data_IF_995337270827
#
_entry.id   IF_995337270827
#
_cell.length_a   1.000
_cell.length_b   1.000
_cell.length_c   1.000
_cell.angle_alpha   90.00
_cell.angle_beta   90.00
_cell.angle_gamma   90.00
#
_symmetry.space_group_name_H-M   'P 1'
#
loop_
_entity.id
_entity.type
_entity.pdbx_description
1 polymer ?
#
# COMPACT_ATOMS: atom_id res chain seq x y z
N UNK A 1 7.01 22.72 -10.26
CA UNK A 1 5.66 22.18 -11.24
C UNK A 1 5.86 20.91 -11.46
N UNK A 2 5.06 19.79 -10.52
CA UNK A 2 5.26 18.14 -11.07
C UNK A 2 5.13 17.87 -12.21
N UNK A 3 5.12 16.71 -12.90
CA UNK A 3 4.63 16.76 -13.99
C UNK A 3 3.10 16.18 -14.56
N UNK A 4 2.62 16.65 -15.83
CA UNK A 4 1.02 15.84 -16.37
C UNK A 4 1.03 15.06 -17.16
N UNK A 5 0.24 14.56 -16.93
CA UNK A 5 -0.64 13.89 -18.00
C UNK A 5 -1.07 14.40 -19.37
N UNK A 6 -1.20 15.34 -19.57
CA UNK A 6 -1.27 16.02 -20.85
C UNK A 6 0.17 16.58 -21.29
N UNK A 7 1.01 16.65 -20.18
CA UNK A 7 2.72 16.88 -20.96
C UNK A 7 3.32 15.43 -21.23
N UNK A 8 2.99 14.39 -20.72
CA UNK A 8 3.09 12.88 -21.26
C UNK A 8 2.21 12.58 -22.29
N UNK A 9 1.18 13.05 -22.69
CA UNK A 9 0.56 12.55 -23.65
C UNK A 9 1.00 13.52 -25.24
N UNK A 10 1.16 14.75 -24.65
CA UNK A 10 2.23 15.51 -25.51
C UNK A 10 3.50 14.83 -26.01
N UNK A 11 4.16 14.29 -25.37
CA UNK A 11 5.66 13.93 -25.70
C UNK A 11 5.88 12.64 -26.89
N UNK A 12 7.00 13.92 -27.51
CA UNK A 12 7.68 12.40 -28.09
C UNK A 12 7.90 11.17 -27.84
N UNK A 13 7.95 10.38 -28.28
CA UNK A 13 8.24 8.33 -27.75
C UNK A 13 9.48 8.77 -26.79
N UNK A 14 10.45 9.49 -27.39
CA UNK A 14 11.65 9.28 -26.66
C UNK A 14 11.61 10.36 -25.50
N UNK A 15 10.85 11.34 -25.29
CA UNK A 15 10.60 12.44 -24.45
C UNK A 15 9.62 11.47 -23.26
N UNK A 16 8.61 10.70 -23.86
CA UNK A 16 8.24 10.06 -22.83
C UNK A 16 8.52 9.01 -22.28
N UNK A 17 9.50 8.64 -22.75
CA UNK A 17 10.46 7.47 -21.67
C UNK A 17 11.81 8.07 -21.07
N UNK A 18 12.33 9.28 -21.39
CA UNK A 18 12.62 10.00 -20.68
C UNK A 18 12.02 10.79 -19.22
N UNK A 19 11.14 10.94 -19.80
CA UNK A 19 10.22 11.59 -18.59
C UNK A 19 9.73 10.52 -17.50
N UNK A 20 9.53 9.56 -17.54
CA UNK A 20 9.34 8.64 -16.82
C UNK A 20 10.72 7.46 -16.33
N UNK A 21 12.18 8.01 -16.76
CA UNK A 21 13.35 7.72 -16.39
C UNK A 21 13.25 7.09 -15.02
N UNK A 22 14.01 6.31 -14.82
CA UNK A 22 13.95 5.86 -12.87
C UNK A 22 13.11 5.33 -12.17
N UNK A 23 11.55 5.44 -13.14
CA UNK A 23 10.44 4.47 -12.55
C UNK A 23 10.68 3.16 -12.36
N UNK A 24 10.69 2.51 -13.18
CA UNK A 24 11.22 1.04 -12.95
C UNK A 24 12.68 1.14 -12.99
N UNK A 25 13.61 0.63 -12.32
CA UNK A 25 15.13 0.43 -11.99
C UNK A 25 15.81 -0.39 -13.48
N UNK A 26 16.23 0.39 -14.00
CA UNK A 26 17.54 -0.09 -15.48
C UNK A 26 16.60 -0.78 -16.70
N UNK A 27 15.00 -0.17 -16.05
CA UNK A 27 14.12 -1.32 -17.35
C UNK A 27 12.96 -0.25 -18.06
N UNK A 28 13.74 0.76 -19.21
CA UNK A 28 13.04 1.41 -19.82
C UNK A 28 12.05 0.93 -21.12
N UNK A 29 12.15 -0.45 -21.08
CA UNK A 29 11.55 -1.34 -21.67
C UNK A 29 10.01 -0.68 -21.25
N UNK A 30 10.03 -1.10 -19.92
CA UNK A 30 8.39 -0.93 -19.45
C UNK A 30 8.12 0.42 -19.89
N UNK A 31 8.26 1.64 -19.94
CA UNK A 31 7.94 2.75 -20.48
C UNK A 31 7.73 3.04 -22.24
N UNK A 32 8.90 2.54 -22.83
CA UNK A 32 8.79 2.09 -24.52
C UNK A 32 7.56 1.91 -24.83
N UNK A 33 7.37 0.27 -23.96
CA UNK A 33 5.78 -0.64 -24.52
C UNK A 33 4.77 0.21 -23.64
N UNK A 34 4.92 0.73 -22.60
CA UNK A 34 3.45 1.76 -22.34
C UNK A 34 3.63 3.31 -23.04
N UNK A 35 4.18 3.67 -23.71
CA UNK A 35 4.03 4.83 -24.90
C UNK A 35 2.85 4.51 -26.12
N UNK A 36 3.15 2.94 -26.43
CA UNK A 36 1.95 2.50 -27.62
C UNK A 36 0.58 2.68 -26.91
N UNK A 37 0.31 2.62 -25.86
CA UNK A 37 -1.13 2.99 -25.06
C UNK A 37 -1.45 4.53 -24.70
N UNK A 38 -0.83 5.40 -25.13
CA UNK A 38 -1.57 6.73 -25.23
C UNK A 38 -2.72 6.94 -25.60
N UNK A 39 -3.30 8.12 -25.85
CA UNK A 39 -3.63 8.84 -24.55
C UNK A 39 -3.32 7.85 -23.20
N UNK A 40 -3.33 8.51 -22.45
CA UNK A 40 -3.85 8.12 -20.38
C UNK A 40 -4.66 9.21 -20.32
N UNK A 41 -5.90 8.77 -19.65
CA UNK A 41 -6.66 9.80 -19.35
C UNK A 41 -6.41 10.58 -17.58
N UNK A 42 -5.77 9.62 -16.88
CA UNK A 42 -5.21 9.90 -15.47
C UNK A 42 -3.60 9.18 -15.47
N UNK A 43 -3.59 9.99 -14.25
CA UNK A 43 -2.04 9.16 -13.58
C UNK A 43 -2.81 8.12 -13.07
N UNK A 44 -3.61 7.18 -12.76
CA UNK A 44 -3.91 5.56 -12.26
C UNK A 44 -3.82 5.18 -13.61
N UNK A 45 -4.37 5.79 -14.64
CA UNK A 45 -4.15 5.08 -16.13
C UNK A 45 -3.33 4.75 -16.58
N UNK A 46 -2.09 5.79 -16.37
CA UNK A 46 -0.99 5.46 -16.95
C UNK A 46 -0.19 4.04 -15.71
N UNK A 47 -0.41 4.45 -14.46
CA UNK A 47 0.11 3.39 -13.67
C UNK A 47 -0.32 1.80 -14.12
N UNK A 48 -1.70 1.82 -14.28
CA UNK A 48 -2.39 0.49 -14.82
C UNK A 48 -1.95 0.04 -16.15
N UNK A 49 -1.55 0.61 -16.84
CA UNK A 49 -1.00 0.50 -18.66
C UNK A 49 0.78 -0.35 -18.16
N UNK A 50 1.20 0.40 -16.85
CA UNK A 50 2.93 0.40 -16.93
C UNK A 50 2.79 -0.94 -16.38
N UNK A 51 1.82 -1.44 -15.26
CA UNK A 51 1.48 -2.66 -14.34
C UNK A 51 1.15 -3.89 -15.32
N UNK A 52 0.62 -3.46 -16.65
CA UNK A 52 0.15 -4.35 -17.49
C UNK A 52 1.52 -4.90 -18.50
N UNK A 53 1.81 -4.19 -18.65
CA UNK A 53 3.06 -4.05 -19.48
C UNK A 53 4.16 -5.20 -18.81
N UNK A 54 4.39 -5.37 -17.69
CA UNK A 54 5.27 -6.03 -17.24
C UNK A 54 4.11 -7.47 -16.37
N UNK A 55 2.77 -7.85 -16.49
CA UNK A 55 2.55 -8.61 -16.54
C UNK A 55 2.25 -9.52 -17.70
N UNK A 56 2.05 -8.56 -18.64
CA UNK A 56 2.06 -9.30 -20.15
C UNK A 56 3.21 -10.17 -20.08
N UNK A 57 4.62 -9.91 -19.79
CA UNK A 57 5.87 -9.57 -20.30
C UNK A 57 6.41 -11.48 -19.23
N UNK A 58 7.00 -11.63 -20.74
CA UNK A 58 7.21 -13.12 -19.99
C UNK A 58 7.86 -13.65 -18.96
N UNK A 59 7.86 -14.83 -18.34
CA UNK A 59 8.83 -14.59 -16.63
C UNK A 59 10.35 -14.56 -16.55
N UNK A 60 11.02 -14.92 -17.79
CA UNK A 60 12.74 -14.09 -17.99
C UNK A 60 12.30 -12.81 -17.85
N UNK A 61 11.37 -12.02 -18.43
CA UNK A 61 11.46 -10.57 -18.51
C UNK A 61 11.10 -9.84 -17.10
N UNK A 62 10.42 -10.38 -16.84
CA UNK A 62 9.85 -10.57 -14.91
C UNK A 62 11.00 -10.64 -14.15
N UNK A 63 11.95 -11.99 -14.46
CA UNK A 63 13.13 -12.13 -13.47
C UNK A 63 13.88 -11.05 -14.05
N UNK A 64 14.13 -10.60 -14.98
CA UNK A 64 15.32 -9.47 -15.75
C UNK A 64 15.06 -8.22 -14.56
N UNK A 65 13.46 -7.73 -14.89
CA UNK A 65 13.46 -7.09 -14.15
C UNK A 65 13.47 -7.24 -12.52
N UNK A 66 13.19 -7.99 -11.89
CA UNK A 66 13.56 -7.96 -10.51
C UNK A 66 15.34 -8.12 -10.26
N UNK A 67 15.74 -8.93 -11.20
CA UNK A 67 17.52 -8.64 -11.16
C UNK A 67 18.03 -7.67 -11.36
N UNK A 68 17.48 -6.70 -11.71
CA UNK A 68 17.21 -5.27 -12.07
C UNK A 68 18.13 -4.43 -10.81
N UNK A 69 16.79 -4.67 -9.82
CA UNK A 69 16.84 -4.34 -8.29
C UNK A 69 17.99 -4.63 -7.60
N UNK A 70 18.49 -3.09 -6.93
CA UNK A 70 19.40 -2.96 -5.75
C UNK A 70 19.13 -3.85 -4.97
N UNK A 71 19.98 -4.87 -4.12
CA UNK A 71 20.31 -5.09 -2.69
C UNK A 71 20.21 -4.29 -1.44
N UNK A 72 19.34 -4.86 -0.82
CA UNK A 72 18.67 -3.30 0.29
C UNK A 72 19.69 -3.62 1.30
N UNK A 73 20.89 -2.50 1.97
CA UNK A 73 21.99 -2.29 2.07
C UNK A 73 23.26 -3.32 1.68
N UNK A 74 23.12 -3.45 0.42
CA UNK A 74 24.53 -4.13 -0.56
C UNK A 74 24.75 -3.55 -0.29
N UNK A 75 25.84 -4.08 -2.10
CA UNK A 75 27.31 -3.37 -2.28
C UNK A 75 27.26 -1.99 -2.85
N UNK A 76 26.13 -1.73 -3.57
CA UNK A 76 25.74 -1.03 -4.21
C UNK A 76 25.86 0.67 -3.15
N UNK A 77 24.99 0.45 -2.12
CA UNK A 77 24.77 0.97 -1.35
C UNK A 77 26.01 1.42 -0.65
N UNK A 78 26.63 0.66 -0.09
CA UNK A 78 28.27 0.74 -0.07
C UNK A 78 29.19 1.44 -0.53
N UNK A 79 29.01 0.86 -1.94
CA UNK A 79 30.11 1.50 -3.13
C UNK A 79 29.64 3.12 -3.46
N UNK A 80 28.18 3.68 -3.16
CA UNK A 80 27.72 4.40 -3.94
C UNK A 80 27.34 4.94 -5.02
N UNK A 81 27.15 3.61 -5.41
CA UNK A 81 26.74 2.85 -7.31
C UNK A 81 25.07 2.88 -7.32
N UNK A 82 24.39 3.39 -6.07
CA UNK A 82 23.01 3.25 -6.16
C UNK A 82 22.36 4.46 -7.71
N UNK A 83 21.39 4.24 -8.09
CA UNK A 83 20.34 5.27 -8.80
C UNK A 83 19.59 6.23 -7.71
N UNK A 84 19.85 7.45 -7.80
CA UNK A 84 19.20 8.68 -6.89
C UNK A 84 18.21 8.03 -6.08
N UNK A 85 17.04 7.55 -6.93
CA UNK A 85 15.87 7.05 -6.23
C UNK A 85 16.49 6.11 -5.48
N UNK A 86 16.89 4.82 -5.87
CA UNK A 86 17.30 4.14 -4.55
C UNK A 86 17.64 4.55 -3.57
N UNK A 87 18.93 5.57 -3.87
CA UNK A 87 19.86 6.31 -2.74
C UNK A 87 18.91 6.50 -1.67
N UNK A 88 17.52 7.88 -2.57
CA UNK A 88 17.04 8.29 -1.45
C UNK A 88 15.71 6.88 -0.58
N UNK A 89 15.19 6.45 -0.94
CA UNK A 89 14.35 5.33 -0.50
C UNK A 89 15.00 4.53 0.24
N UNK A 90 16.01 4.29 0.01
CA UNK A 90 17.25 3.33 1.32
C UNK A 90 17.50 4.20 2.55
N UNK A 91 18.05 5.37 2.04
CA UNK A 91 18.32 6.83 3.03
C UNK A 91 17.20 6.86 4.01
N UNK A 92 15.53 7.43 3.43
CA UNK A 92 14.80 7.63 4.56
C UNK A 92 14.28 6.43 5.17
N UNK A 93 14.82 5.24 4.76
CA UNK A 93 14.44 3.97 5.61
C UNK A 93 15.68 3.64 6.95
N UNK A 94 16.21 4.60 7.20
CA UNK A 94 17.68 4.19 7.82
C UNK A 94 18.44 3.26 7.75
N UNK A 95 18.55 2.58 6.46
CA UNK A 95 19.50 1.45 5.95
C UNK A 95 21.04 2.20 6.28
N UNK A 96 21.18 3.31 6.12
CA UNK A 96 22.80 3.87 6.13
C UNK A 96 23.13 3.64 7.73
N UNK A 97 22.40 4.03 8.40
CA UNK A 97 22.53 4.01 10.13
C UNK A 97 22.09 2.64 10.80
N UNK A 98 22.31 1.63 10.04
CA UNK A 98 22.65 0.45 10.38
C UNK A 98 23.66 0.01 11.22
N UNK A 99 23.12 -0.71 12.68
CA UNK A 99 24.35 -0.53 13.57
C UNK A 99 25.32 -2.12 12.77
N UNK A 100 26.53 -2.57 13.31
CA UNK A 100 27.38 -3.45 12.43
C UNK A 100 26.73 -4.68 12.56
N UNK A 101 25.86 -5.02 13.27
CA UNK A 101 25.13 -6.49 13.69
C UNK A 101 23.99 -6.39 13.39
N UNK A 102 23.30 -5.51 12.76
CA UNK A 102 22.00 -5.25 12.22
C UNK A 102 22.53 -5.27 10.50
N UNK A 103 23.63 -4.47 10.04
CA UNK A 103 24.25 -4.91 8.67
C UNK A 103 24.09 -6.28 8.48
N UNK A 104 25.02 -7.13 9.43
CA UNK A 104 26.11 -8.24 9.16
C UNK A 104 24.61 -9.56 8.78
N UNK A 105 23.18 -8.79 9.97
CA UNK A 105 22.01 -9.76 9.68
C UNK A 105 21.25 -9.66 8.21
N UNK A 106 21.28 -8.21 7.78
CA UNK A 106 20.77 -7.85 6.31
C UNK A 106 21.72 -8.70 5.20
N UNK A 107 23.35 -8.83 5.51
CA UNK A 107 23.98 -8.95 4.29
C UNK A 107 23.93 -10.87 4.20
N UNK A 108 23.62 -11.71 5.33
CA UNK A 108 23.10 -12.89 5.61
C UNK A 108 22.05 -13.08 5.14
N UNK A 109 20.53 -12.39 5.06
CA UNK A 109 19.56 -12.78 4.88
C UNK A 109 19.70 -12.50 3.30
N UNK A 110 20.14 -11.34 2.62
CA UNK A 110 20.54 -11.17 1.28
C UNK A 110 21.11 -12.48 0.52
N UNK A 111 22.22 -13.03 0.96
CA UNK A 111 22.95 -14.06 0.52
C UNK A 111 22.03 -15.23 0.54
N UNK A 112 21.12 -15.70 1.70
CA UNK A 112 20.36 -17.09 1.89
C UNK A 112 19.25 -16.82 1.14
N UNK A 113 18.75 -15.40 0.73
CA UNK A 113 17.27 -15.22 0.13
C UNK A 113 17.88 -15.08 -1.80
N UNK A 114 19.06 -14.75 -2.21
CA UNK A 114 19.39 -15.04 -3.66
C UNK A 114 20.41 -16.34 -3.95
N UNK A 115 20.67 -17.27 -2.85
CA UNK A 115 20.61 -18.46 -3.26
C UNK A 115 19.18 -19.56 -2.81
N UNK A 116 18.22 -19.18 -2.36
CA UNK A 116 16.92 -19.93 -2.72
C UNK A 116 16.21 -19.45 -3.64
N UNK A 117 16.21 -17.79 -4.35
CA UNK A 117 15.13 -17.58 -5.24
C UNK A 117 15.84 -17.12 -6.42
N UNK A 118 17.04 -16.54 -6.34
CA UNK A 118 17.88 -16.43 -7.87
C UNK A 118 17.64 -14.74 -8.44
N UNK A 119 16.88 -14.01 -7.59
CA UNK A 119 16.91 -12.49 -6.96
C UNK A 119 16.95 -12.13 -6.03
N UNK A 120 17.25 -10.32 -6.05
CA UNK A 120 17.59 -10.14 -5.22
C UNK A 120 16.18 -9.66 -4.00
N UNK A 121 16.01 -9.49 -2.94
CA UNK A 121 15.11 -9.03 -1.85
C UNK A 121 14.07 -7.92 -2.39
N UNK A 122 13.17 -7.56 -2.65
CA UNK A 122 12.69 -5.97 -2.89
C UNK A 122 11.45 -6.17 -1.84
N UNK A 123 11.39 -5.19 -1.46
CA UNK A 123 10.67 -3.92 -0.34
C UNK A 123 10.77 -2.99 -0.50
N UNK A 124 9.05 -2.64 -0.68
CA UNK A 124 9.14 -0.88 -0.91
C UNK A 124 9.35 -0.52 0.99
N UNK A 125 10.42 0.36 0.94
CA UNK A 125 11.10 0.71 2.19
C UNK A 125 10.34 2.00 2.62
N UNK A 126 9.55 2.51 1.45
CA UNK A 126 9.29 3.84 1.90
C UNK A 126 7.81 3.60 2.76
N UNK A 127 7.33 2.53 2.87
CA UNK A 127 6.29 2.15 3.44
C UNK A 127 5.28 2.42 2.70
N UNK A 128 3.73 2.37 3.83
CA UNK A 128 2.04 2.86 3.26
C UNK A 128 2.55 4.36 3.53
N UNK A 129 2.79 4.33 4.90
CA UNK A 129 2.83 6.07 5.00
C UNK A 129 3.93 7.10 3.84
N UNK A 130 4.70 6.37 3.51
CA UNK A 130 5.73 6.98 2.52
C UNK A 130 6.94 7.94 3.47
N UNK A 131 6.95 7.33 5.16
CA UNK A 131 7.84 7.85 5.86
C UNK A 131 8.90 7.17 6.21
N UNK A 132 8.96 5.92 5.78
CA UNK A 132 9.87 5.13 5.81
C UNK A 132 9.19 3.18 6.98
N UNK A 133 10.08 2.45 6.41
CA UNK A 133 9.70 1.32 7.59
C UNK A 133 11.21 1.55 8.53
N UNK A 134 10.99 0.87 9.23
CA UNK A 134 12.14 1.09 10.27
C UNK A 134 13.13 -0.18 9.98
N UNK A 135 13.92 0.15 10.51
CA UNK A 135 15.08 -1.62 10.46
C UNK A 135 14.55 -2.86 10.85
N UNK A 136 14.09 -2.85 12.11
CA UNK A 136 13.35 -4.09 12.86
C UNK A 136 11.95 -4.26 11.66
N UNK A 137 11.19 -4.04 11.13
CA UNK A 137 10.20 -3.61 10.34
C UNK A 137 10.49 -4.39 8.51
N UNK A 138 11.86 -4.09 8.47
CA UNK A 138 12.67 -4.75 7.10
C UNK A 138 13.00 -5.76 7.32
N UNK A 139 13.81 -5.69 9.05
CA UNK A 139 14.73 -7.52 8.89
C UNK A 139 13.46 -8.30 9.26
N UNK A 140 12.55 -8.04 9.71
CA UNK A 140 11.71 -9.39 10.27
C UNK A 140 10.92 -10.13 8.75
N UNK A 141 10.23 -8.88 8.08
CA UNK A 141 9.81 -8.65 6.91
C UNK A 141 10.72 -9.75 5.67
N UNK A 142 11.87 -9.63 6.06
CA UNK A 142 12.35 -10.24 5.07
C UNK A 142 13.23 -11.73 5.71
N UNK A 143 13.10 -11.91 7.23
CA UNK A 143 13.30 -13.33 7.38
C UNK A 143 11.96 -14.06 6.90
N UNK A 144 10.64 -13.51 7.44
CA UNK A 144 8.94 -14.02 6.98
C UNK A 144 9.00 -14.64 5.68
N UNK A 145 9.61 -13.25 4.62
CA UNK A 145 9.47 -14.05 3.48
C UNK A 145 10.78 -14.86 2.79
N UNK A 146 11.73 -15.35 3.56
CA UNK A 146 12.16 -16.30 2.91
C UNK A 146 11.60 -17.63 3.39
N UNK A 147 10.57 -17.91 3.80
CA UNK A 147 9.90 -18.78 4.22
C UNK A 147 8.56 -19.27 2.80
N UNK A 148 8.51 -18.07 1.86
CA UNK A 148 7.28 -18.05 0.37
C UNK A 148 8.56 -18.94 -0.01
N UNK A 149 7.11 -19.65 -1.02
CA UNK A 149 7.45 -20.80 -1.73
C UNK A 149 7.95 -19.42 -3.34
N UNK A 150 8.93 -20.21 -4.08
CA UNK A 150 9.30 -19.63 -5.47
C UNK A 150 8.25 -18.76 -5.74
N UNK A 151 7.10 -19.24 -6.18
CA UNK A 151 6.32 -18.70 -7.35
C UNK A 151 5.83 -17.25 -6.64
N UNK A 152 5.00 -17.70 -4.99
CA UNK A 152 4.46 -16.45 -4.51
C UNK A 152 5.85 -15.40 -4.30
N UNK A 153 6.67 -15.82 -3.98
CA UNK A 153 7.49 -14.88 -3.52
C UNK A 153 7.91 -13.70 -4.93
N UNK A 154 8.29 -14.24 -5.89
CA UNK A 154 8.33 -13.71 -7.54
C UNK A 154 7.35 -12.47 -7.52
N UNK A 155 6.04 -13.36 -7.20
CA UNK A 155 4.58 -12.21 -7.50
C UNK A 155 4.56 -11.22 -6.22
N UNK A 156 4.91 -11.53 -5.05
CA UNK A 156 5.50 -10.58 -3.92
C UNK A 156 6.38 -9.79 -4.46
N UNK A 157 7.40 -9.85 -4.78
CA UNK A 157 8.52 -8.99 -5.56
C UNK A 157 8.06 -8.09 -6.78
N UNK A 158 7.23 -8.40 -7.77
CA UNK A 158 6.88 -7.61 -8.69
C UNK A 158 5.45 -6.58 -8.04
N UNK A 159 4.72 -7.29 -6.88
CA UNK A 159 3.89 -6.44 -6.10
C UNK A 159 4.76 -5.20 -5.57
N UNK A 160 5.96 -5.35 -4.95
CA UNK A 160 6.62 -4.25 -4.34
C UNK A 160 7.21 -3.42 -5.46
N UNK A 161 8.00 -3.86 -6.53
CA UNK A 161 8.15 -3.08 -7.80
C UNK A 161 7.05 -2.07 -7.86
N UNK A 162 5.93 -2.54 -7.93
CA UNK A 162 4.43 -1.74 -8.57
C UNK A 162 4.54 -0.62 -7.44
N UNK A 163 4.43 -0.94 -6.24
CA UNK A 163 4.63 -0.18 -4.91
C UNK A 163 5.81 0.91 -5.27
N UNK A 164 6.61 0.89 -5.33
CA UNK A 164 7.91 1.58 -5.81
C UNK A 164 7.78 2.43 -6.94
N UNK A 165 7.25 1.68 -7.60
CA UNK A 165 7.01 2.86 -9.31
C UNK A 165 5.43 3.90 -8.71
N UNK A 166 4.82 3.26 -8.04
CA UNK A 166 3.51 4.60 -7.46
C UNK A 166 4.29 5.32 -6.86
N UNK A 167 5.46 4.87 -5.85
CA UNK A 167 5.54 6.51 -5.20
C UNK A 167 6.43 7.10 -6.30
N UNK A 168 7.53 6.72 -7.19
CA UNK A 168 7.85 7.50 -7.35
C UNK A 168 7.48 8.28 -8.50
N UNK A 169 6.28 7.77 -9.52
CA UNK A 169 5.84 8.43 -10.18
C UNK A 169 4.71 9.68 -9.28
N UNK A 170 4.27 9.37 -8.45
CA UNK A 170 3.77 10.19 -7.36
C UNK A 170 4.35 11.78 -6.94
N UNK A 171 6.02 10.75 -6.80
CA UNK A 171 6.93 12.28 -6.40
C UNK A 171 7.39 12.83 -8.04
N UNK A 172 7.11 12.22 -9.12
CA UNK A 172 7.34 13.04 -9.85
C UNK A 172 6.32 13.56 -10.55
N UNK A 173 4.63 13.45 -10.72
CA UNK A 173 4.20 13.94 -10.88
C UNK A 173 3.51 14.94 -9.54
N UNK A 174 4.27 15.38 -8.41
CA UNK A 174 4.52 16.55 -7.64
C UNK A 174 2.66 15.85 -6.46
N UNK A 175 2.08 14.54 -6.44
CA UNK A 175 0.90 14.08 -5.62
C UNK A 175 1.50 13.52 -5.12
N UNK A 176 0.68 13.47 -4.24
CA UNK A 176 0.32 12.39 -2.29
C UNK A 176 -0.10 10.86 -3.39
N UNK A 177 0.84 9.61 -2.73
CA UNK A 177 0.20 8.57 -2.98
C UNK A 177 -1.06 8.72 -2.20
N UNK A 178 -2.34 7.85 -3.01
CA UNK A 178 -3.48 8.35 -3.05
C UNK A 178 -3.74 6.47 -2.42
N UNK A 179 -5.24 6.58 -2.04
CA UNK A 179 -6.21 5.42 -2.03
C UNK A 179 -5.59 4.22 -1.63
N UNK A 180 -4.88 3.54 -2.34
CA UNK A 180 -4.29 1.68 -2.25
C UNK A 180 -3.65 2.13 -0.66
N UNK A 181 -2.55 3.60 -0.50
CA UNK A 181 -1.69 3.50 -0.16
C UNK A 181 -2.18 4.19 1.72
N UNK A 182 -3.76 4.80 1.78
CA UNK A 182 -4.18 5.27 2.41
C UNK A 182 -4.66 4.20 3.24
N UNK A 183 -5.69 2.81 2.35
CA UNK A 183 -6.08 1.59 2.53
C UNK A 183 -5.04 0.49 3.38
N UNK A 184 -3.88 0.83 2.94
CA UNK A 184 -3.20 0.22 3.76
C UNK A 184 -2.56 0.30 4.80
N UNK A 185 -1.70 1.46 4.73
CA UNK A 185 -1.58 2.12 6.10
C UNK A 185 -2.81 2.63 7.77
N UNK A 186 -4.18 2.83 7.00
CA UNK A 186 -5.08 2.34 7.67
C UNK A 186 -5.31 0.75 8.20
N UNK A 187 -5.27 -0.29 7.15
CA UNK A 187 -4.91 -1.53 8.00
C UNK A 187 -4.08 -1.76 9.16
N UNK A 188 -3.40 -1.65 8.47
CA UNK A 188 -2.07 -2.06 9.41
C UNK A 188 -1.75 -1.42 10.68
N UNK A 189 -2.85 0.04 11.14
CA UNK A 189 -3.03 0.92 12.20
C UNK A 189 -3.87 0.45 13.00
N UNK A 190 -5.14 -0.45 12.50
CA UNK A 190 -6.35 -0.84 12.69
C UNK A 190 -5.87 -2.23 13.09
N UNK A 191 -4.77 -2.99 12.90
CA UNK A 191 -4.53 -4.38 13.19
C UNK A 191 -3.55 -4.38 14.83
N UNK A 192 -3.15 -3.04 14.79
CA UNK A 192 -2.12 -2.79 15.64
C UNK A 192 -3.56 -3.07 17.16
N UNK A 193 -4.34 -3.23 17.25
CA UNK A 193 -5.72 -3.08 18.16
C UNK A 193 -5.76 -4.98 18.36
N UNK A 194 -5.25 -5.75 19.40
CA UNK A 194 -5.67 -6.94 18.80
C UNK A 194 -5.57 -7.43 20.43
N UNK A 195 -6.88 -8.60 20.92
CA UNK A 195 -6.66 -8.92 22.34
C UNK A 195 -5.73 -9.53 22.87
N UNK A 196 -5.99 -9.23 24.02
CA UNK A 196 -4.76 -9.55 25.03
C UNK A 196 -4.25 -11.88 24.82
N UNK A 197 -3.09 -12.06 24.84
CA UNK A 197 -3.19 -13.47 24.86
C UNK A 197 -2.82 -13.27 22.89
N UNK A 198 -3.36 -12.97 22.24
CA UNK A 198 -2.97 -12.99 20.79
C UNK A 198 -1.83 -11.32 19.85
N UNK A 199 -2.09 -10.23 21.12
CA UNK A 199 -1.44 -8.99 20.66
C UNK A 199 0.49 -9.53 21.00
N UNK A 200 0.72 -9.96 22.19
CA UNK A 200 2.06 -10.70 22.41
C UNK A 200 2.96 -11.50 21.34
N UNK A 201 1.62 -12.53 20.80
CA UNK A 201 2.22 -13.03 19.80
C UNK A 201 2.54 -12.44 18.67
N UNK A 202 1.82 -11.60 18.18
CA UNK A 202 1.69 -10.77 16.86
C UNK A 202 1.06 -11.03 15.95
N UNK A 203 -0.67 -11.61 16.74
CA UNK A 203 -1.36 -12.61 16.10
C UNK A 203 -2.68 -11.84 16.25
N UNK A 204 -3.35 -11.33 15.35
CA UNK A 204 -4.64 -10.51 15.20
C UNK A 204 -5.61 -11.27 15.38
N UNK A 205 -6.59 -10.92 16.86
CA UNK A 205 -7.67 -11.20 17.01
C UNK A 205 -8.31 -10.02 18.08
N UNK A 206 -9.50 -9.78 16.86
CA UNK A 206 -10.44 -8.63 17.89
C UNK A 206 -11.77 -9.38 18.15
N UNK A 207 -12.13 -9.49 18.83
CA UNK A 207 -13.41 -10.52 19.90
C UNK A 207 -14.36 -9.09 19.81
N UNK A 208 -15.77 -9.28 19.75
CA UNK A 208 -16.87 -8.22 19.94
C UNK A 208 -17.04 -7.75 21.28
N UNK A 209 -17.12 -6.79 21.99
CA UNK A 209 -17.40 -5.76 23.11
C UNK A 209 -15.87 -6.10 23.72
N UNK A 210 -14.30 -6.59 23.06
CA UNK A 210 -13.32 -6.71 24.32
C UNK A 210 -12.64 -4.72 23.70
N UNK A 211 -11.45 -4.50 24.60
CA UNK A 211 -11.18 -3.80 24.86
C UNK A 211 -10.27 -3.09 23.13
N UNK A 212 -9.46 -4.07 22.44
CA UNK A 212 -9.60 -3.97 21.33
C UNK A 212 -10.50 -3.81 20.20
N UNK A 213 -11.70 -4.49 20.07
CA UNK A 213 -12.97 -4.33 19.79
C UNK A 213 -13.59 -2.27 19.81
N UNK A 214 -13.60 -2.18 21.29
CA UNK A 214 -14.05 -1.08 21.46
C UNK A 214 -12.69 0.54 20.90
N UNK A 215 -11.35 0.08 20.88
CA UNK A 215 -10.61 0.93 20.48
C UNK A 215 -10.18 0.86 18.81
N UNK A 216 -11.02 -0.21 18.12
CA UNK A 216 -11.07 -0.36 16.60
C UNK A 216 -12.35 0.77 16.56
N UNK A 217 -13.86 0.80 17.17
CA UNK A 217 -14.70 1.18 16.56
C UNK A 217 -14.25 2.69 16.98
N UNK A 218 -13.69 3.30 17.86
CA UNK A 218 -13.19 4.61 18.11
C UNK A 218 -11.96 5.39 17.14
N UNK A 219 -11.25 4.17 16.78
CA UNK A 219 -10.40 4.71 15.71
C UNK A 219 -10.95 4.75 14.79
N UNK A 220 -11.86 3.90 13.83
CA UNK A 220 -12.54 4.17 12.89
C UNK A 220 -13.92 5.15 12.83
N UNK A 221 -14.35 5.53 13.89
CA UNK A 221 -15.42 6.93 14.03
C UNK A 221 -14.47 8.08 13.92
N UNK A 222 -13.18 8.16 14.30
CA UNK A 222 -12.73 8.92 14.15
C UNK A 222 -11.72 9.04 12.74
N UNK A 223 -11.14 8.54 12.02
CA UNK A 223 -11.09 8.41 10.97
C UNK A 223 -12.10 9.23 9.56
N UNK A 224 -12.98 8.60 10.03
CA UNK A 224 -14.28 9.00 9.20
C UNK A 224 -14.61 10.59 9.20
N UNK A 225 -14.31 10.52 11.16
CA UNK A 225 -15.25 12.34 11.14
C UNK A 225 -14.02 13.40 10.71
N UNK A 226 -12.82 12.75 11.31
CA UNK A 226 -11.25 14.03 10.82
C UNK A 226 -10.59 13.55 9.66
N UNK A 227 -10.53 12.50 9.25
CA UNK A 227 -9.74 12.59 7.83
C UNK A 227 -10.73 12.24 6.71
N UNK A 228 -11.46 11.91 6.64
CA UNK A 228 -12.16 11.63 5.25
C UNK A 228 -13.75 12.45 5.34
N UNK A 229 -13.90 13.29 6.09
CA UNK A 229 -14.53 14.23 6.40
C UNK A 229 -16.44 13.88 5.93
N UNK A 230 -16.89 12.37 7.07
CA UNK A 230 -18.37 12.48 6.79
C UNK A 230 -18.89 13.30 7.68
N UNK A 231 -20.28 13.92 7.02
CA UNK A 231 -20.89 14.66 7.50
C UNK A 231 -21.42 14.47 8.69
N UNK A 232 -22.08 13.02 9.25
CA UNK A 232 -22.32 12.54 10.39
C UNK A 232 -21.61 11.26 10.72
N UNK A 233 -21.15 10.88 11.60
CA UNK A 233 -20.68 9.87 12.16
C UNK A 233 -20.94 9.65 13.58
N UNK A 234 -21.08 8.10 14.23
CA UNK A 234 -21.46 7.54 15.31
C UNK A 234 -21.51 6.50 15.24
N UNK A 235 -21.21 5.63 16.48
CA UNK A 235 -21.27 4.53 17.40
C UNK A 235 -22.54 3.98 17.72
N UNK A 236 -23.29 3.11 17.24
CA UNK A 236 -24.94 2.38 17.21
C UNK A 236 -24.81 1.98 19.00
N UNK A 237 -25.55 1.54 19.46
CA UNK A 237 -26.26 0.70 20.59
C UNK A 237 -25.83 -0.48 20.68
N UNK A 238 -25.29 -1.32 20.00
CA UNK A 238 -24.19 -2.51 19.42
C UNK A 238 -23.13 -2.40 18.96
N UNK A 239 -22.74 -1.44 18.80
CA UNK A 239 -21.09 -0.84 18.20
C UNK A 239 -20.99 -1.09 16.98
N UNK A 240 -21.87 -0.90 16.28
CA UNK A 240 -21.93 -0.15 14.79
C UNK A 240 -21.05 0.73 14.39
N UNK A 241 -19.36 0.83 13.76
CA UNK A 241 -19.88 2.29 13.19
C UNK A 241 -20.26 2.88 12.13
N UNK A 242 -21.31 4.46 11.94
CA UNK A 242 -21.75 4.82 10.80
C UNK A 242 -21.08 5.83 10.56
N UNK A 243 -20.83 6.39 9.17
CA UNK A 243 -20.38 7.08 8.79
C UNK A 243 -21.10 7.54 7.74
N UNK A 244 -21.98 9.02 7.12
CA UNK A 244 -22.69 9.36 6.40
C UNK A 244 -22.21 10.41 5.83
N UNK A 245 -21.81 9.94 4.18
CA UNK A 245 -21.63 11.45 3.97
C UNK A 245 -22.74 11.74 2.85
N UNK A 246 -23.30 13.05 2.71
CA UNK A 246 -24.10 13.49 1.95
C UNK A 246 -24.44 13.79 1.00
N UNK A 247 -25.36 13.77 0.25
CA UNK A 247 -25.60 13.75 -1.60
C UNK A 247 -25.85 15.19 -1.94
N UNK A 248 -25.37 15.17 -2.25
CA UNK A 248 -26.19 16.85 -3.23
C UNK A 248 -27.79 17.16 -3.24
N UNK A 249 -28.42 16.40 -3.63
CA UNK A 249 -29.72 16.33 -3.43
C UNK A 249 -30.02 15.41 -2.07
N UNK A 250 -31.21 16.36 -1.07
CA UNK A 250 -31.52 16.07 0.34
C UNK A 250 -32.25 14.99 0.36
N UNK A 251 -33.46 14.90 -0.82
CA UNK A 251 -34.63 13.91 -1.04
C UNK A 251 -33.67 12.80 -1.69
N UNK A 252 -32.78 12.63 -2.28
CA UNK A 252 -32.13 11.17 -2.61
C UNK A 252 -32.07 9.84 -2.17
N UNK A 253 -32.00 8.69 -2.39
CA UNK A 253 -31.87 7.81 -1.59
C UNK A 253 -30.66 7.64 -1.28
N UNK A 254 -30.27 6.69 -0.55
CA UNK A 254 -29.14 6.31 0.26
C UNK A 254 -28.24 5.09 -0.21
N UNK A 255 -27.18 5.31 -0.59
CA UNK A 255 -26.03 3.63 -1.15
C UNK A 255 -25.67 3.63 0.71
N UNK A 256 -25.85 1.94 0.61
CA UNK A 256 -25.11 1.94 2.39
C UNK A 256 -24.81 0.93 1.67
N UNK A 257 -22.79 0.82 2.06
CA UNK A 257 -22.12 0.12 1.89
C UNK A 257 -21.50 -1.06 2.76
N UNK A 258 -20.55 -1.73 3.25
CA UNK A 258 -19.75 -1.91 4.42
C UNK A 258 -19.33 -3.18 4.87
N UNK A 259 -18.92 -3.33 5.59
CA UNK A 259 -18.34 -4.99 6.05
C UNK A 259 -17.70 -4.36 7.88
N UNK A 260 -17.49 -5.78 8.04
CA UNK A 260 -17.32 -6.41 9.78
C UNK A 260 -16.27 -5.68 10.26
N UNK A 261 -15.50 -5.36 11.45
CA UNK A 261 -14.04 -4.69 11.73
C UNK A 261 -13.57 -5.93 13.19
N UNK A 262 -14.58 -6.81 13.30
CA UNK A 262 -14.15 -7.99 14.20
C UNK A 262 -13.39 -8.88 13.39
N UNK A 263 -12.57 -10.15 14.09
CA UNK A 263 -11.94 -10.94 12.98
C UNK A 263 -12.20 -12.67 13.75
N UNK A 264 -11.98 -13.60 13.15
CA UNK A 264 -11.75 -15.02 13.34
C UNK A 264 -10.12 -14.58 14.62
N UNK A 265 -9.71 -15.43 15.01
CA UNK A 265 -8.91 -15.93 16.20
C UNK A 265 -7.84 -16.18 14.80
N UNK A 266 -6.74 -14.76 15.01
CA UNK A 266 -5.77 -15.07 14.31
C UNK A 266 -5.82 -14.53 13.08
N UNK A 267 -6.20 -13.85 12.55
CA UNK A 267 -7.05 -13.16 11.74
C UNK A 267 -6.31 -12.76 10.18
N UNK A 268 -7.03 -12.01 9.41
CA UNK A 268 -6.26 -11.42 8.43
C UNK A 268 -6.59 -10.30 8.76
N UNK A 269 -5.73 -8.87 8.35
CA UNK A 269 -5.94 -7.47 8.83
C UNK A 269 -6.75 -7.24 7.65
N UNK A 270 -6.87 -7.80 6.55
CA UNK A 270 -7.30 -7.36 5.61
C UNK A 270 -9.56 -7.71 5.44
N UNK A 271 -9.47 -9.00 5.95
CA UNK A 271 -10.58 -9.54 6.17
C UNK A 271 -11.21 -8.44 6.92
N UNK A 272 -12.93 -8.52 6.40
CA UNK A 272 -13.72 -7.66 6.57
C UNK A 272 -14.16 -6.29 6.45
N UNK A 273 -12.33 -5.81 6.82
CA UNK A 273 -11.71 -4.56 7.02
C UNK A 273 -11.95 -2.92 5.55
N UNK A 274 -11.64 -4.01 4.73
CA UNK A 274 -11.40 -3.60 3.40
C UNK A 274 -12.59 -2.84 2.87
N UNK A 275 -13.77 -3.53 3.42
CA UNK A 275 -15.23 -2.88 2.72
C UNK A 275 -15.53 -1.89 3.32
N UNK A 276 -14.70 -1.82 4.71
CA UNK A 276 -14.85 -0.40 5.19
C UNK A 276 -14.04 0.64 5.26
N UNK A 277 -12.70 0.69 5.03
CA UNK A 277 -11.61 1.19 4.40
C UNK A 277 -11.22 1.10 3.40
N UNK A 278 -12.05 0.68 2.17
CA UNK A 278 -11.74 1.24 1.17
C UNK A 278 -12.81 2.47 0.29
N UNK A 279 -14.06 2.41 0.44
CA UNK A 279 -15.28 3.38 0.70
C UNK A 279 -14.77 4.16 1.73
N UNK A 280 -14.35 4.51 2.80
CA UNK A 280 -13.98 5.77 3.81
C UNK A 280 -13.03 5.97 2.56
N UNK A 281 -11.80 5.23 2.07
CA UNK A 281 -11.02 6.31 1.46
C UNK A 281 -11.59 6.73 -0.02
N UNK A 282 -12.47 6.24 -0.62
CA UNK A 282 -13.40 7.04 -1.89
C UNK A 282 -13.97 8.12 -0.69
N UNK A 283 -14.82 8.33 0.24
CA UNK A 283 -14.93 9.42 0.63
C UNK A 283 -14.52 10.63 1.05
N UNK A 284 -13.17 10.61 1.27
CA UNK A 284 -12.14 11.13 2.11
C UNK A 284 -11.45 12.25 0.60
N UNK A 285 -11.65 11.38 -0.79
CA UNK A 285 -10.87 11.95 -2.06
C UNK A 285 -12.25 12.74 -2.61
N UNK A 286 -13.79 12.30 -2.34
CA UNK A 286 -14.73 13.12 -2.43
C UNK A 286 -14.94 14.39 -1.96
N UNK A 287 -14.26 14.35 -0.54
CA UNK A 287 -14.26 15.09 0.18
C UNK A 287 -13.66 16.46 -0.23
N UNK A 288 -12.16 15.73 -0.12
CA UNK A 288 -11.27 16.74 -0.61
C UNK A 288 -11.22 17.46 -1.89
N UNK A 289 -12.02 16.84 -2.88
CA UNK A 289 -12.34 17.79 -4.21
C UNK A 289 -13.51 18.20 -3.85
N UNK A 290 -14.35 18.42 -3.20
CA UNK A 290 -15.50 19.30 -2.81
C UNK A 290 -16.56 18.45 -3.26
N UNK A 291 -16.49 17.28 -3.86
CA UNK A 291 -17.51 16.82 -4.58
C UNK A 291 -18.91 15.61 -3.84
N UNK A 292 -19.83 16.12 -4.22
CA UNK A 292 -20.90 15.27 -3.38
C UNK A 292 -21.53 14.42 -4.65
N UNK A 293 -22.15 12.99 -4.35
CA UNK A 293 -22.44 12.20 -5.36
C UNK A 293 -24.13 12.42 -5.22
N UNK A 294 -25.07 12.38 -6.03
CA UNK A 294 -26.31 12.42 -6.64
C UNK A 294 -26.87 12.05 -5.02
N UNK A 295 -26.25 11.33 -4.12
CA UNK A 295 -27.17 10.50 -3.34
C UNK A 295 -26.60 10.27 -2.19
N UNK A 296 -27.17 9.96 -0.81
CA UNK A 296 -26.37 9.80 0.07
C UNK A 296 -25.34 8.85 0.36
N UNK A 297 -24.13 8.89 1.04
CA UNK A 297 -23.49 7.52 1.01
C UNK A 297 -23.70 6.90 2.39
N UNK A 298 -23.57 5.80 2.91
CA UNK A 298 -23.44 5.42 4.16
C UNK A 298 -22.29 4.19 4.60
N UNK A 299 -21.66 4.30 4.80
CA UNK A 299 -20.11 3.47 5.46
C UNK A 299 -20.66 2.93 6.32
N UNK A 300 -20.76 1.37 6.77
CA UNK A 300 -20.76 1.23 8.26
C UNK A 300 -19.95 -0.20 8.22
N UNK A 301 -19.51 -0.16 9.28
CA UNK A 301 -18.81 -1.02 10.12
C UNK A 301 -19.07 -1.87 11.11
N UNK A 302 -19.41 -2.97 10.58
CA UNK A 302 -20.59 -3.86 11.47
C UNK A 302 -19.94 -4.54 12.94
N UNK A 303 -20.61 -4.53 13.74
CA UNK A 303 -19.05 -5.05 15.01
C UNK A 303 -18.89 -6.18 15.54
N UNK A 304 -20.01 -7.28 14.37
CA UNK A 304 -19.93 -8.78 14.74
C UNK A 304 -20.14 -9.16 13.56
N UNK A 305 -19.78 -10.12 12.97
CA UNK A 305 -19.87 -10.69 12.03
C UNK A 305 -19.25 -12.29 12.06
N UNK A 306 -18.43 -12.65 12.51
CA UNK A 306 -17.70 -13.70 12.71
C UNK A 306 -18.15 -14.70 13.40
N UNK A 307 -19.05 -14.29 14.52
CA UNK A 307 -19.88 -15.00 15.90
C UNK A 307 -18.72 -15.43 16.36
N UNK A 308 -17.70 -14.80 17.22
CA UNK A 308 -16.57 -15.49 17.84
C UNK A 308 -17.04 -15.76 19.21
N UNK A 309 -18.04 -14.74 20.01
CA UNK A 309 -18.21 -14.52 21.16
C UNK A 309 -19.59 -15.36 21.61
N UNK A 310 -20.60 -14.73 20.98
CA UNK A 310 -21.88 -15.19 20.59
C UNK A 310 -22.73 -16.32 19.77
N UNK A 311 -22.94 -16.92 19.88
CA UNK A 311 -23.25 -18.14 18.39
C UNK A 311 -24.80 -18.05 18.48
#
# INVERSE_FOLDING_TARGET
MGLTIEQLNAASERDFVALLDGSYEHSPWVAERAAARRPFASLTHLKLAMAQVVREAGREQQLALLRAHPELAGKAMVSKTLTAESTHEQGKAGLADCTPEEFARIQQLNAAYNAKFGFPFILAVRGPRGTGLDRHEIISTFERRLEHPVDYELAECLRNIHRIVELRLADKFGVEPVLGNVVWDWAERLAQHSDPGYAERGELTVTYLTDAHRACAQVLAHWMREDCGFDEVHIDAVGNVVGIYHGSDPRAKRLLTGSHYDTVRNGGKYDGRLGILVPMACVRELHREGRRLPFDFEVVGFAEEEGQRYK
#
